data_IF_910312909705
#
_entry.id   IF_910312909705
#
_cell.length_a   1.000
_cell.length_b   1.000
_cell.length_c   1.000
_cell.angle_alpha   90.00
_cell.angle_beta   90.00
_cell.angle_gamma   90.00
#
_symmetry.space_group_name_H-M   'P 1'
#
loop_
_entity.id
_entity.type
_entity.pdbx_description
1 polymer ?
#
# COMPACT_ATOMS: atom_id res chain seq x y z
N UNK A 1 35.83 20.82 29.78
CA UNK A 1 34.69 19.53 29.65
C UNK A 1 33.51 20.43 29.69
N UNK A 2 32.82 20.65 28.57
CA UNK A 2 31.13 20.95 28.85
C UNK A 2 30.30 20.03 28.59
N UNK A 3 29.75 19.57 29.66
CA UNK A 3 28.71 18.72 29.09
C UNK A 3 27.42 19.08 28.28
N UNK A 4 27.14 18.96 26.68
CA UNK A 4 25.65 19.33 26.59
C UNK A 4 25.08 18.24 26.95
N UNK A 5 24.18 18.85 27.81
CA UNK A 5 22.82 18.03 28.09
C UNK A 5 21.58 17.86 27.18
N UNK A 6 21.69 16.77 26.20
CA UNK A 6 20.28 17.10 24.98
C UNK A 6 19.08 16.84 25.85
N UNK A 7 18.70 17.96 25.94
CA UNK A 7 17.48 18.18 26.35
C UNK A 7 16.07 17.94 25.10
N UNK A 8 15.62 16.49 25.89
CA UNK A 8 14.49 15.52 25.00
C UNK A 8 13.42 16.30 25.26
N UNK A 9 13.02 17.02 24.00
CA UNK A 9 12.06 17.86 23.85
C UNK A 9 10.93 16.88 23.85
N UNK A 10 10.19 16.73 24.99
CA UNK A 10 8.87 15.84 24.97
C UNK A 10 8.24 16.61 24.36
N UNK A 11 7.79 16.16 22.81
CA UNK A 11 6.55 17.46 22.03
C UNK A 11 5.94 15.94 21.65
N UNK A 12 4.51 16.50 22.49
CA UNK A 12 3.04 15.48 22.36
C UNK A 12 2.88 15.78 21.06
N UNK A 13 2.71 15.02 20.08
CA UNK A 13 3.18 14.65 18.92
C UNK A 13 1.20 13.93 18.85
N UNK A 14 0.28 14.99 17.49
CA UNK A 14 -1.14 14.59 17.93
C UNK A 14 -1.10 13.75 16.48
N UNK A 15 -1.14 12.72 16.77
CA UNK A 15 -1.94 11.61 15.88
C UNK A 15 -2.57 11.74 14.75
N UNK A 16 -1.45 12.26 13.79
CA UNK A 16 -2.71 12.07 12.57
C UNK A 16 -2.76 11.05 11.73
N UNK A 17 -3.50 10.77 11.31
CA UNK A 17 -4.16 9.67 9.83
C UNK A 17 -2.85 9.28 8.93
N UNK A 18 -2.67 10.40 8.32
CA UNK A 18 -1.54 10.26 7.56
C UNK A 18 -0.03 9.69 8.52
N UNK A 19 0.35 9.64 9.44
CA UNK A 19 1.25 9.68 10.81
C UNK A 19 1.04 8.25 11.16
N UNK A 20 -0.58 7.86 11.26
CA UNK A 20 -0.79 6.37 11.26
C UNK A 20 -0.26 5.00 10.37
N UNK A 21 -0.77 5.75 9.23
CA UNK A 21 -0.31 5.08 7.70
C UNK A 21 1.01 4.82 7.54
N UNK A 22 2.29 5.99 7.88
CA UNK A 22 3.11 5.97 7.36
C UNK A 22 3.89 4.78 8.83
N UNK A 23 3.63 5.14 9.95
CA UNK A 23 3.93 3.74 10.88
C UNK A 23 3.49 2.42 10.15
N UNK A 24 2.05 2.45 9.56
CA UNK A 24 1.58 1.05 9.68
C UNK A 24 2.89 0.42 8.08
N UNK A 25 3.15 1.45 7.39
CA UNK A 25 4.39 0.94 6.07
C UNK A 25 5.06 0.54 6.67
N UNK A 26 5.73 1.11 7.33
CA UNK A 26 7.16 0.60 7.80
C UNK A 26 7.35 -0.76 8.69
N UNK A 27 6.33 -1.36 8.66
CA UNK A 27 6.23 -3.25 9.51
C UNK A 27 4.84 -2.97 10.63
N UNK A 28 5.23 -4.41 11.02
CA UNK A 28 3.75 -4.54 12.25
C UNK A 28 4.37 -3.44 13.15
N UNK A 29 3.22 -3.21 13.96
CA UNK A 29 3.00 -2.11 15.07
C UNK A 29 2.80 -3.26 16.25
N UNK A 30 3.85 -2.66 16.70
CA UNK A 30 4.19 -3.64 17.99
C UNK A 30 3.54 -3.50 19.11
N UNK A 31 2.72 -2.38 19.05
CA UNK A 31 1.83 -2.45 20.60
C UNK A 31 -0.01 -3.05 19.97
N UNK A 32 0.18 -3.22 18.74
CA UNK A 32 -1.11 -3.80 18.23
C UNK A 32 -1.09 -5.07 17.70
N UNK A 33 -2.15 -6.03 18.56
CA UNK A 33 -1.82 -7.44 17.83
C UNK A 33 -2.31 -7.45 16.63
N UNK A 34 -2.00 -8.78 16.13
CA UNK A 34 -2.45 -8.78 14.35
C UNK A 34 -3.75 -8.38 13.90
N UNK A 35 -4.67 -8.87 14.72
CA UNK A 35 -6.54 -8.50 14.14
C UNK A 35 -6.54 -7.14 14.53
N UNK A 36 -6.31 -6.20 15.36
CA UNK A 36 -6.47 -4.77 15.47
C UNK A 36 -5.12 -4.13 14.59
N UNK A 37 -4.45 -4.74 14.36
CA UNK A 37 -3.44 -4.37 13.04
C UNK A 37 -3.97 -4.27 11.69
N UNK A 38 -4.60 -5.59 11.47
CA UNK A 38 -5.62 -5.72 10.62
C UNK A 38 -6.90 -4.59 10.56
N UNK A 39 -7.36 -4.51 11.20
CA UNK A 39 -8.89 -3.93 11.25
C UNK A 39 -7.80 -2.12 11.37
N UNK A 40 -7.20 -2.00 11.21
CA UNK A 40 -6.65 -0.37 11.56
C UNK A 40 -6.13 -0.18 9.86
N UNK A 41 -5.36 -1.11 9.55
CA UNK A 41 -5.02 -1.23 8.04
C UNK A 41 -5.85 -0.90 7.32
N UNK A 42 -7.12 -1.90 7.49
CA UNK A 42 -8.36 -1.95 6.65
C UNK A 42 -9.52 -0.47 6.77
N UNK A 43 -9.54 0.11 7.82
CA UNK A 43 -9.86 1.29 7.99
C UNK A 43 -9.41 2.27 7.39
N UNK A 44 -8.05 2.52 7.00
CA UNK A 44 -7.38 3.50 6.48
C UNK A 44 -6.45 3.41 5.44
N UNK A 45 -7.15 2.28 4.90
CA UNK A 45 -6.89 1.75 3.53
C UNK A 45 -5.13 1.59 3.39
N UNK A 46 -4.82 1.26 4.72
CA UNK A 46 -2.79 1.16 4.78
C UNK A 46 -2.46 -0.30 3.97
N UNK A 47 -1.77 -0.41 2.83
CA UNK A 47 -1.10 -1.32 2.19
C UNK A 47 -0.30 -2.07 3.37
N UNK A 48 -0.54 -3.83 3.48
CA UNK A 48 0.39 -4.69 4.18
C UNK A 48 1.89 -4.30 3.58
N UNK A 49 2.61 -4.70 5.04
CA UNK A 49 4.03 -4.60 4.47
C UNK A 49 4.56 -5.44 3.38
N UNK A 50 5.33 -5.01 2.56
CA UNK A 50 6.00 -5.08 1.17
C UNK A 50 6.99 -6.56 1.54
N UNK A 51 7.01 -6.85 2.63
CA UNK A 51 7.72 -7.89 3.44
C UNK A 51 6.93 -9.12 3.51
N UNK A 52 5.36 -8.67 3.86
CA UNK A 52 4.53 -9.63 4.34
C UNK A 52 4.59 -10.45 3.38
N UNK A 53 4.68 -11.80 3.79
CA UNK A 53 4.27 -13.51 2.97
C UNK A 53 2.63 -13.18 2.73
N UNK A 54 2.40 -12.91 1.21
CA UNK A 54 1.11 -13.20 0.67
C UNK A 54 1.30 -14.52 1.26
N UNK A 55 -0.34 -14.84 1.99
CA UNK A 55 -0.97 -15.96 2.51
C UNK A 55 -0.60 -16.77 0.80
N UNK A 56 -0.52 -17.50 0.24
CA UNK A 56 -0.36 -18.90 -0.68
C UNK A 56 -1.29 -19.39 -0.56
N UNK A 57 -2.71 -19.22 -1.21
CA UNK A 57 -3.95 -20.11 -1.09
C UNK A 57 -3.63 -22.00 -1.43
N UNK A 58 -2.67 -21.62 -1.71
CA UNK A 58 -2.41 -23.55 -2.39
C UNK A 58 -0.97 -23.61 -1.67
N UNK A 59 -0.57 -23.53 -0.56
CA UNK A 59 0.46 -24.04 -0.22
C UNK A 59 -0.35 -25.27 0.59
N UNK A 60 0.44 -26.22 0.29
CA UNK A 60 0.56 -27.76 0.22
C UNK A 60 -0.52 -28.64 -0.51
N UNK A 61 -0.72 -28.28 -1.60
CA UNK A 61 -1.41 -28.83 -2.33
C UNK A 61 -0.53 -29.68 -3.41
N UNK A 62 -0.89 -30.83 -3.87
CA UNK A 62 -0.67 -30.94 -5.09
C UNK A 62 -0.88 -30.65 -6.39
N UNK A 63 0.20 -31.16 -7.13
CA UNK A 63 0.43 -30.82 -8.82
C UNK A 63 -1.09 -30.91 -9.18
N UNK A 64 -1.56 -31.89 -8.78
CA UNK A 64 -3.02 -32.21 -9.55
C UNK A 64 -4.39 -31.16 -9.24
N UNK A 65 -4.31 -30.75 -7.62
CA UNK A 65 -4.72 -30.25 -7.33
C UNK A 65 -4.49 -28.60 -7.85
N UNK A 66 -3.58 -27.96 -8.03
CA UNK A 66 -2.98 -26.78 -8.55
C UNK A 66 -3.60 -26.73 -9.73
N UNK A 67 -3.39 -28.04 -10.45
CA UNK A 67 -3.66 -27.68 -12.09
C UNK A 67 -5.53 -27.79 -11.84
N UNK A 68 -6.13 -28.70 -11.04
CA UNK A 68 -7.98 -28.42 -10.95
C UNK A 68 -7.82 -27.21 -10.58
N UNK A 69 -7.54 -26.65 -9.57
CA UNK A 69 -7.68 -24.95 -9.18
C UNK A 69 -7.69 -24.26 -10.40
N UNK A 70 -6.52 -24.48 -10.95
CA UNK A 70 -6.08 -23.10 -11.86
C UNK A 70 -6.94 -23.23 -13.12
N UNK A 71 -7.80 -24.59 -13.49
CA UNK A 71 -8.84 -24.26 -14.55
C UNK A 71 -9.86 -23.99 -13.83
N UNK A 72 -10.36 -24.32 -12.55
CA UNK A 72 -11.61 -23.19 -12.16
C UNK A 72 -10.99 -21.87 -11.68
N UNK A 73 -10.22 -21.22 -11.30
CA UNK A 73 -9.92 -19.83 -11.66
C UNK A 73 -9.97 -19.69 -12.76
N UNK A 74 -9.96 -19.92 -13.97
CA UNK A 74 -10.02 -19.67 -15.10
C UNK A 74 -11.06 -19.59 -15.68
N UNK A 75 -12.24 -20.56 -15.17
CA UNK A 75 -13.40 -21.16 -15.63
C UNK A 75 -14.55 -19.71 -15.03
N UNK A 76 -13.78 -19.64 -13.83
CA UNK A 76 -14.57 -18.51 -12.93
C UNK A 76 -14.29 -16.58 -13.64
N UNK A 77 -13.26 -16.78 -13.71
CA UNK A 77 -13.03 -15.48 -14.48
C UNK A 77 -13.54 -14.99 -16.03
N UNK A 78 -13.41 -16.13 -16.58
CA UNK A 78 -14.38 -16.04 -17.98
C UNK A 78 -15.57 -15.75 -17.66
N UNK A 79 -16.47 -16.51 -16.48
CA UNK A 79 -17.71 -16.35 -16.45
C UNK A 79 -17.94 -14.68 -15.83
N UNK A 80 -16.99 -14.10 -14.98
CA UNK A 80 -17.08 -13.00 -14.60
C UNK A 80 -16.87 -11.69 -15.72
N UNK A 81 -16.05 -11.88 -16.52
CA UNK A 81 -16.08 -11.61 -17.86
C UNK A 81 -17.59 -11.49 -18.35
N UNK A 82 -18.32 -12.57 -18.81
CA UNK A 82 -19.29 -12.38 -19.25
C UNK A 82 -20.29 -12.19 -19.00
N UNK A 83 -21.05 -11.79 -17.21
CA UNK A 83 -21.23 -11.34 -16.57
C UNK A 83 -20.91 -9.18 -17.03
N UNK A 84 -20.20 -9.23 -16.90
CA UNK A 84 -19.45 -7.85 -16.87
C UNK A 84 -19.72 -7.18 -18.22
N UNK A 85 -19.27 -7.79 -18.94
CA UNK A 85 -20.61 -7.74 -20.72
C UNK A 85 -21.33 -7.55 -20.71
N UNK A 86 -22.39 -8.14 -19.84
CA UNK A 86 -23.58 -8.12 -19.89
C UNK A 86 -24.30 -7.45 -19.09
N UNK A 87 -23.70 -6.64 -18.50
CA UNK A 87 -24.23 -5.78 -17.49
C UNK A 87 -24.26 -4.17 -18.10
N UNK A 88 -25.20 -3.43 -17.43
CA UNK A 88 -25.22 -1.80 -18.32
C UNK A 88 -23.84 -1.00 -17.88
N UNK A 89 -23.55 -0.72 -19.03
CA UNK A 89 -22.02 -0.19 -18.64
C UNK A 89 -22.26 1.45 -17.35
N UNK A 90 -21.90 0.91 -16.15
CA UNK A 90 -21.69 2.07 -15.25
C UNK A 90 -20.57 2.49 -16.05
N UNK A 91 -20.24 3.52 -15.82
CA UNK A 91 -19.20 4.64 -16.28
C UNK A 91 -17.74 4.18 -16.08
N UNK A 92 -16.88 4.14 -16.61
CA UNK A 92 -15.59 3.79 -16.65
C UNK A 92 -15.28 4.68 -15.50
N UNK A 93 -14.92 4.30 -14.25
CA UNK A 93 -13.77 4.44 -13.79
C UNK A 93 -12.88 5.70 -13.61
N UNK A 94 -12.98 7.24 -13.92
CA UNK A 94 -11.80 7.48 -14.48
C UNK A 94 -10.46 7.52 -14.32
N UNK A 95 -9.63 7.01 -14.98
CA UNK A 95 -8.18 6.54 -14.66
C UNK A 95 -7.46 7.80 -13.92
N UNK A 96 -6.65 7.13 -12.51
CA UNK A 96 -5.66 8.51 -12.42
C UNK A 96 -5.22 9.14 -13.55
N UNK A 97 -5.78 10.14 -13.25
CA UNK A 97 -5.10 12.00 -14.17
C UNK A 97 -3.09 11.92 -14.22
N UNK A 98 -2.86 11.57 -14.74
CA UNK A 98 -0.97 11.64 -14.84
C UNK A 98 -0.61 12.73 -13.66
N UNK A 99 0.45 12.00 -13.02
CA UNK A 99 0.87 12.66 -12.33
C UNK A 99 1.36 14.53 -12.50
N UNK A 100 0.57 15.18 -11.64
CA UNK A 100 0.63 16.86 -12.16
C UNK A 100 2.40 17.06 -12.06
N UNK A 101 3.07 18.01 -12.40
CA UNK A 101 4.56 18.07 -12.46
C UNK A 101 4.69 18.82 -10.59
N UNK A 102 5.33 18.34 -9.63
CA UNK A 102 5.26 18.52 -8.47
C UNK A 102 6.58 19.87 -8.02
N UNK A 103 6.23 20.56 -7.72
CA UNK A 103 6.53 21.92 -7.13
C UNK A 103 7.82 21.67 -6.39
N UNK A 104 8.44 20.13 -6.34
CA UNK A 104 9.62 19.93 -5.17
C UNK A 104 10.70 19.30 -6.21
N UNK A 105 10.20 18.67 -7.40
CA UNK A 105 10.45 18.51 -8.74
C UNK A 105 11.42 19.60 -9.40
N UNK A 106 10.67 20.66 -9.85
CA UNK A 106 10.81 22.22 -10.49
C UNK A 106 12.12 22.47 -9.58
N UNK A 107 11.89 22.27 -8.55
CA UNK A 107 13.25 23.20 -7.48
C UNK A 107 14.42 22.47 -7.95
N UNK A 108 14.27 21.45 -8.02
CA UNK A 108 15.32 20.59 -8.23
C UNK A 108 16.27 20.51 -9.90
N UNK A 109 15.22 20.49 -10.83
CA UNK A 109 15.68 21.02 -11.78
C UNK A 109 16.20 22.44 -12.14
N UNK A 110 15.67 23.53 -11.29
CA UNK A 110 16.25 24.71 -11.49
C UNK A 110 17.64 24.48 -10.60
N UNK A 111 17.72 23.67 -9.35
CA UNK A 111 18.68 23.73 -8.84
C UNK A 111 20.52 23.18 -9.45
N UNK A 112 19.79 22.28 -10.09
CA UNK A 112 21.00 21.54 -11.27
C UNK A 112 21.36 22.42 -12.28
N UNK A 113 20.18 23.03 -13.08
CA UNK A 113 20.67 24.15 -14.56
C UNK A 113 21.16 25.37 -13.63
N UNK A 114 21.61 25.61 -12.63
CA UNK A 114 21.82 26.48 -11.95
C UNK A 114 23.30 26.28 -11.50
N UNK A 115 23.26 25.07 -11.15
CA UNK A 115 24.99 24.34 -11.04
C UNK A 115 25.38 23.95 -12.09
N UNK A 116 25.25 24.38 -13.57
CA UNK A 116 25.54 24.28 -14.28
C UNK A 116 25.83 22.59 -14.96
N UNK A 117 24.91 21.75 -14.65
CA UNK A 117 24.85 20.45 -14.99
C UNK A 117 23.57 20.42 -15.80
#
# INVERSE_FOLDING_TARGET
>A
MARMETKKKGTTAVVTEGSAQAALRRGPARELTPEEERVVRMRLGAAPPRAAPLERSAEGLSDLEIEVLSYEIEAYMKWREREQATAPATAPVRAPAAAAPSRAKEKIIRALRKKGL
#
